data_IF_627007328821
#
_entry.id   IF_627007328821
#
_cell.length_a   1.000
_cell.length_b   1.000
_cell.length_c   1.000
_cell.angle_alpha   90.00
_cell.angle_beta   90.00
_cell.angle_gamma   90.00
#
_symmetry.space_group_name_H-M   'P 1'
#
loop_
_entity.id
_entity.type
_entity.pdbx_description
1 polymer ?
#
# COMPACT_ATOMS: atom_id res chain seq x y z
N UNK A 1 6.24 21.17 -4.27
CA UNK A 1 7.93 20.20 -4.29
C UNK A 1 7.51 19.30 -4.38
N UNK A 2 8.08 18.20 -5.62
CA UNK A 2 8.03 16.87 -5.36
C UNK A 2 8.83 16.09 -4.53
N UNK A 3 8.02 15.08 -3.97
CA UNK A 3 8.19 13.75 -3.29
C UNK A 3 9.22 12.88 -3.92
N UNK A 4 10.50 12.96 -3.51
CA UNK A 4 11.52 11.40 -4.41
C UNK A 4 10.76 10.51 -3.53
N UNK A 5 10.26 10.44 -2.98
CA UNK A 5 10.21 9.03 -2.38
C UNK A 5 8.59 8.23 -2.77
N UNK A 6 7.73 9.07 -3.49
CA UNK A 6 6.74 8.61 -4.74
C UNK A 6 7.32 8.89 -6.27
N UNK A 7 7.42 8.10 -6.95
CA UNK A 7 7.46 7.91 -8.63
C UNK A 7 5.75 7.78 -8.80
N UNK A 8 5.13 7.99 -9.81
CA UNK A 8 4.35 8.18 -10.77
C UNK A 8 4.76 6.69 -11.39
N UNK A 9 3.35 6.18 -11.07
CA UNK A 9 3.36 4.52 -11.38
C UNK A 9 3.68 4.45 -12.84
N UNK A 10 3.10 5.23 -13.95
CA UNK A 10 3.67 5.05 -15.04
C UNK A 10 4.89 5.84 -15.79
N UNK A 11 5.32 6.54 -14.56
CA UNK A 11 6.53 6.56 -14.82
C UNK A 11 7.69 5.28 -15.09
N UNK A 12 7.48 4.97 -13.90
CA UNK A 12 8.07 3.10 -14.12
C UNK A 12 7.95 2.28 -14.95
N UNK A 13 6.13 2.09 -15.01
CA UNK A 13 5.65 1.24 -16.04
C UNK A 13 6.30 1.27 -17.55
N UNK A 14 6.20 2.75 -17.89
CA UNK A 14 6.70 3.12 -19.01
C UNK A 14 8.20 2.91 -19.23
N UNK A 15 8.71 2.64 -18.46
CA UNK A 15 10.36 2.59 -18.42
C UNK A 15 10.98 1.15 -18.54
N UNK A 16 10.17 0.76 -17.64
CA UNK A 16 10.16 -0.93 -17.57
C UNK A 16 9.64 -2.28 -18.01
N UNK A 17 8.03 -1.97 -18.59
CA UNK A 17 7.66 -2.82 -18.65
C UNK A 17 6.81 -3.33 -20.23
N UNK A 18 6.43 -1.80 -20.83
CA UNK A 18 5.79 -1.46 -22.07
C UNK A 18 4.81 -1.02 -22.01
N UNK A 19 3.65 -1.28 -23.44
CA UNK A 19 2.98 -0.54 -23.26
C UNK A 19 1.96 -0.46 -22.21
N UNK A 20 0.75 0.50 -22.19
CA UNK A 20 -0.50 0.04 -21.29
C UNK A 20 -0.81 -0.44 -22.09
N UNK A 21 -2.15 -1.23 -21.02
CA UNK A 21 -3.39 -2.52 -22.06
C UNK A 21 -3.15 -3.83 -22.66
N UNK A 22 -1.46 -3.81 -22.11
CA UNK A 22 -0.84 -5.40 -22.55
C UNK A 22 -1.27 -6.43 -21.36
N UNK A 23 -1.71 -7.86 -21.02
CA UNK A 23 -2.01 -8.56 -20.34
C UNK A 23 -0.68 -8.64 -19.15
N UNK A 24 0.28 -8.87 -19.59
CA UNK A 24 1.61 -8.62 -18.63
C UNK A 24 1.94 -7.56 -18.04
N UNK A 25 1.61 -6.33 -18.87
CA UNK A 25 1.58 -4.74 -18.07
C UNK A 25 0.64 -4.69 -17.71
N UNK A 26 -0.76 -5.20 -17.52
CA UNK A 26 -1.78 -4.95 -15.95
C UNK A 26 -1.51 -5.83 -15.42
N UNK A 27 -0.69 -6.87 -15.04
CA UNK A 27 -0.35 -7.83 -14.12
C UNK A 27 0.33 -6.87 -12.92
N UNK A 28 1.79 -6.95 -13.80
CA UNK A 28 2.47 -6.04 -13.16
C UNK A 28 2.24 -4.57 -12.35
N UNK A 29 1.18 -4.21 -12.94
CA UNK A 29 0.50 -3.05 -12.51
C UNK A 29 -0.08 -3.16 -11.29
N UNK A 30 -0.68 -4.37 -10.93
CA UNK A 30 -1.34 -4.76 -9.70
C UNK A 30 -0.30 -4.88 -8.82
N UNK A 31 0.74 -5.70 -9.26
CA UNK A 31 1.50 -6.38 -8.10
C UNK A 31 2.14 -5.02 -7.76
N UNK A 32 2.68 -4.17 -8.90
CA UNK A 32 3.43 -3.13 -8.14
C UNK A 32 2.33 -2.20 -7.12
N UNK A 33 1.04 -2.07 -7.39
CA UNK A 33 0.35 -1.08 -6.54
C UNK A 33 0.49 -1.52 -5.32
N UNK A 34 0.45 -2.73 -5.21
CA UNK A 34 0.38 -3.65 -3.96
C UNK A 34 1.27 -3.40 -2.77
N UNK A 35 2.91 -3.16 -3.81
CA UNK A 35 3.90 -3.15 -3.12
C UNK A 35 3.75 -2.02 -2.54
N UNK A 36 3.55 -1.15 -3.04
CA UNK A 36 3.81 0.22 -2.92
C UNK A 36 2.79 0.57 -2.02
N UNK A 37 1.72 -0.17 -1.55
CA UNK A 37 0.28 0.06 -0.78
C UNK A 37 0.92 -0.46 0.56
N UNK A 38 1.66 -1.65 0.48
CA UNK A 38 2.69 -2.16 1.37
C UNK A 38 3.29 -1.66 2.26
N UNK A 39 4.42 -0.94 1.22
CA UNK A 39 5.57 -0.14 1.44
C UNK A 39 5.15 1.33 2.84
N UNK A 40 3.98 1.99 1.95
CA UNK A 40 3.03 2.90 2.97
C UNK A 40 3.18 2.89 4.21
N UNK A 41 2.40 1.14 3.95
CA UNK A 41 2.00 0.54 5.59
C UNK A 41 3.03 0.64 6.70
N UNK A 42 4.54 0.65 6.01
CA UNK A 42 5.74 -0.30 6.74
C UNK A 42 6.10 1.30 7.07
N UNK A 43 6.67 1.94 6.13
CA UNK A 43 7.05 3.56 6.31
C UNK A 43 5.79 4.49 7.57
N UNK A 44 4.88 4.40 7.50
CA UNK A 44 3.50 4.71 8.95
C UNK A 44 4.11 3.94 9.97
N UNK A 45 4.28 2.62 10.23
CA UNK A 45 4.77 1.83 11.25
C UNK A 45 5.93 2.66 11.41
N UNK A 46 7.03 2.42 10.51
CA UNK A 46 8.15 3.33 11.30
C UNK A 46 8.53 4.25 11.51
N UNK A 47 7.50 5.38 11.31
CA UNK A 47 7.77 6.69 11.84
C UNK A 47 6.95 6.95 12.93
N UNK A 48 6.79 6.24 13.67
CA UNK A 48 5.33 5.90 14.68
C UNK A 48 6.27 5.00 15.93
N UNK A 49 7.73 4.73 15.51
CA UNK A 49 8.37 3.65 16.14
C UNK A 49 7.99 2.63 16.85
N UNK A 50 6.78 1.87 15.71
CA UNK A 50 6.55 0.63 16.03
C UNK A 50 7.22 -0.19 15.33
N UNK A 51 7.29 -1.43 16.32
CA UNK A 51 7.83 -3.10 15.46
C UNK A 51 6.58 -3.58 14.35
N UNK A 52 6.83 -4.50 13.79
CA UNK A 52 5.91 -5.40 13.12
C UNK A 52 5.04 -6.34 14.13
N UNK A 53 5.22 -6.42 15.26
CA UNK A 53 4.92 -6.83 16.21
C UNK A 53 4.34 -6.09 17.52
N UNK A 54 4.37 -4.99 17.00
CA UNK A 54 3.53 -3.78 17.74
C UNK A 54 2.43 -3.45 17.13
N UNK A 55 2.54 -3.70 16.00
CA UNK A 55 1.33 -3.39 14.76
C UNK A 55 0.30 -4.64 14.97
N UNK A 56 1.07 -5.97 14.89
CA UNK A 56 0.49 -7.21 15.22
C UNK A 56 -0.66 -7.44 16.14
N UNK A 57 -0.43 -6.91 17.12
CA UNK A 57 -1.17 -6.61 18.55
C UNK A 57 -1.94 -6.33 18.09
N UNK A 58 -1.63 -5.17 17.65
CA UNK A 58 -3.04 -3.84 17.71
C UNK A 58 -4.41 -4.20 16.38
N UNK A 59 -3.87 -4.92 15.59
CA UNK A 59 -4.48 -5.34 14.63
C UNK A 59 -5.12 -7.06 14.75
N UNK A 60 -4.76 -7.82 15.87
CA UNK A 60 -5.07 -8.64 16.23
C UNK A 60 -4.39 -10.27 15.35
N UNK A 61 -3.48 -10.19 14.66
CA UNK A 61 -2.56 -11.21 13.80
C UNK A 61 -1.59 -11.21 14.25
N UNK A 62 -0.91 -12.64 13.74
CA UNK A 62 0.25 -12.39 14.00
C UNK A 62 1.35 -11.68 13.22
N UNK A 63 2.82 -11.75 13.54
CA UNK A 63 3.63 -10.96 13.06
C UNK A 63 4.29 -11.23 11.74
N UNK A 64 4.30 -12.50 11.62
CA UNK A 64 3.95 -12.94 10.24
C UNK A 64 2.83 -12.71 8.93
N UNK A 65 2.31 -12.31 9.51
CA UNK A 65 0.77 -11.86 9.10
C UNK A 65 1.08 -10.80 7.91
N UNK A 66 1.55 -9.34 9.10
CA UNK A 66 2.19 -8.35 9.53
C UNK A 66 3.50 -7.68 8.45
N UNK A 67 4.48 -9.03 8.26
CA UNK A 67 4.74 -9.18 7.02
C UNK A 67 4.57 -9.42 6.00
N UNK A 68 3.66 -10.12 5.72
CA UNK A 68 3.07 -10.12 4.26
C UNK A 68 2.21 -9.11 3.60
N UNK A 69 1.61 -8.45 4.45
CA UNK A 69 0.81 -7.10 4.84
C UNK A 69 1.72 -6.28 3.78
N UNK A 70 2.54 -5.85 4.33
CA UNK A 70 3.98 -4.85 4.23
C UNK A 70 4.64 -5.11 2.94
N UNK A 71 4.86 -6.49 2.35
CA UNK A 71 5.56 -6.76 1.42
C UNK A 71 3.96 -7.13 0.24
N UNK A 72 3.20 -6.16 0.24
CA UNK A 72 1.66 -6.44 -0.62
C UNK A 72 1.31 -7.56 -1.04
N UNK A 73 1.40 -8.60 0.25
CA UNK A 73 0.75 -10.19 -0.24
C UNK A 73 -0.63 -9.96 0.61
N UNK A 74 -2.02 -10.12 -0.48
CA UNK A 74 -3.12 -10.46 -0.17
C UNK A 74 -4.02 -9.35 0.57
N UNK A 75 -3.63 -8.05 -0.14
CA UNK A 75 -4.07 -7.13 0.45
C UNK A 75 -5.26 -6.88 -0.03
N UNK A 76 -6.35 -6.51 1.13
CA UNK A 76 -7.80 -6.02 1.00
C UNK A 76 -7.57 -4.48 1.40
N UNK A 77 -8.98 -4.03 1.09
CA UNK A 77 -9.11 -2.55 1.31
C UNK A 77 -9.18 -2.35 2.90
N UNK A 78 -10.06 -3.43 3.63
CA UNK A 78 -10.20 -3.56 4.82
C UNK A 78 -8.47 -4.11 5.71
N UNK A 79 -8.45 -4.89 5.25
CA UNK A 79 -6.90 -4.95 5.86
C UNK A 79 -6.45 -3.61 5.72
N UNK A 80 -5.94 -2.80 4.57
CA UNK A 80 -5.74 -1.70 5.03
C UNK A 80 -5.77 -0.40 5.82
N UNK A 81 -7.04 -0.26 5.62
CA UNK A 81 -8.21 -0.02 6.61
C UNK A 81 -7.50 0.02 7.96
N UNK A 82 -7.92 -1.34 8.10
CA UNK A 82 -7.23 -1.57 9.63
C UNK A 82 -5.61 -1.29 10.34
N UNK A 83 -5.22 -1.61 9.00
CA UNK A 83 -3.37 -0.93 9.39
C UNK A 83 -3.51 0.01 9.98
N UNK A 84 -3.90 1.12 8.77
CA UNK A 84 -3.51 2.51 9.26
C UNK A 84 -4.66 2.94 10.81
N UNK A 85 -5.83 2.52 10.85
CA UNK A 85 -6.58 2.76 11.63
C UNK A 85 -5.61 2.86 12.88
N UNK A 86 -5.17 1.47 12.98
CA UNK A 86 -4.38 0.93 14.72
C UNK A 86 -3.35 1.77 14.67
N UNK A 87 -2.61 2.43 13.21
CA UNK A 87 -1.73 3.52 13.98
C UNK A 87 -2.23 5.08 14.08
N UNK A 88 -3.58 5.52 14.12
CA UNK A 88 -4.24 6.34 14.19
C UNK A 88 -4.50 7.66 12.72
N UNK A 89 -3.83 6.85 11.91
CA UNK A 89 -3.96 7.23 10.41
C UNK A 89 -5.02 7.37 10.08
N UNK A 90 -5.60 8.31 9.11
CA UNK A 90 -6.89 7.84 7.88
C UNK A 90 -6.31 7.91 6.77
N UNK A 91 -6.90 6.47 5.86
CA UNK A 91 -6.98 6.33 4.82
C UNK A 91 -8.18 6.50 4.06
N UNK A 92 -8.01 7.12 3.01
CA UNK A 92 -8.97 7.36 1.68
C UNK A 92 -8.76 6.88 0.66
N UNK A 93 -9.91 6.51 -0.30
CA UNK A 93 -10.19 6.29 -1.52
C UNK A 93 -10.39 7.24 -2.56
N UNK A 94 -9.70 7.65 -3.11
CA UNK A 94 -10.17 9.00 -4.17
C UNK A 94 -10.42 8.03 -5.85
N UNK A 95 -11.84 8.40 -6.29
CA UNK A 95 -12.08 7.70 -7.20
C UNK A 95 -12.22 9.11 -8.28
N UNK A 96 -10.93 9.17 -9.29
CA UNK A 96 -11.60 10.15 -10.11
C UNK A 96 -12.81 10.43 -10.59
N UNK A 97 -13.67 11.61 -10.90
CA UNK A 97 -14.81 11.52 -11.53
C UNK A 97 -16.48 11.24 -10.30
N UNK A 98 -16.18 10.23 -8.80
CA UNK A 98 -16.17 10.17 -8.36
C UNK A 98 -16.40 10.52 -6.80
N UNK A 99 -15.47 11.33 -6.29
CA UNK A 99 -15.25 11.33 -4.82
C UNK A 99 -14.06 10.54 -4.39
N UNK A 100 -13.96 11.20 -2.92
CA UNK A 100 -13.17 10.18 -1.81
C UNK A 100 -14.01 9.77 -0.86
N UNK A 101 -13.42 8.80 -0.16
CA UNK A 101 -14.04 7.33 0.58
C UNK A 101 -13.43 7.28 1.69
N UNK A 102 -13.42 7.54 2.56
CA UNK A 102 -13.18 7.25 3.61
C UNK A 102 -12.99 6.11 4.32
N UNK A 103 -11.68 5.51 4.42
CA UNK A 103 -11.60 3.37 4.83
C UNK A 103 -11.84 3.12 6.39
#
# INVERSE_FOLDING_TARGET
MENKDFYSLDEIKDKHIGKIGTPHREKYEAELQSFLVGEAIKKARKSQNMTQQDLALKIGVQRAQVSKIESGRNLTLATVARCFKAMGLEASLSIKGLGSFVL
#
